data_IF_318296211631
#
_entry.id   IF_318296211631
#
_cell.length_a   1.000
_cell.length_b   1.000
_cell.length_c   1.000
_cell.angle_alpha   90.00
_cell.angle_beta   90.00
_cell.angle_gamma   90.00
#
_symmetry.space_group_name_H-M   'P 1'
#
loop_
_entity.id
_entity.type
_entity.pdbx_description
1 polymer ?
#
# COMPACT_ATOMS: atom_id res chain seq x y z
N UNK A 1 5.45 -6.50 -1.84
CA UNK A 1 6.27 -5.69 -0.95
C UNK A 1 7.24 -4.37 -1.57
N UNK A 2 7.86 -4.35 -2.37
CA UNK A 2 8.64 -3.04 -3.16
C UNK A 2 8.19 -2.33 -3.42
N UNK A 3 6.32 -2.87 -4.70
CA UNK A 3 5.62 -1.82 -4.89
C UNK A 3 4.82 -0.92 -3.90
N UNK A 4 4.48 -1.71 -2.80
CA UNK A 4 3.54 -0.99 -1.91
C UNK A 4 4.67 0.05 -1.38
N UNK A 5 5.51 -0.63 -1.00
CA UNK A 5 6.50 0.12 -0.11
C UNK A 5 7.19 1.98 -0.96
N UNK A 6 7.25 1.60 -2.16
CA UNK A 6 7.56 2.51 -3.26
C UNK A 6 6.43 3.09 -3.37
N UNK A 7 5.12 3.12 -3.76
CA UNK A 7 4.07 3.87 -3.96
C UNK A 7 3.17 4.15 -2.55
N UNK A 8 3.81 3.50 -1.33
CA UNK A 8 2.76 4.19 -0.53
C UNK A 8 2.17 3.73 -0.06
N UNK A 9 1.70 2.97 -0.16
CA UNK A 9 0.33 1.63 -0.05
C UNK A 9 -0.33 1.46 1.32
N UNK A 10 -1.06 2.20 1.76
CA UNK A 10 -1.77 2.17 3.14
C UNK A 10 -2.12 0.65 3.65
N UNK A 11 -2.96 -0.37 2.98
CA UNK A 11 -3.39 -1.01 3.06
C UNK A 11 -2.20 -1.99 3.74
N UNK A 12 -1.57 -2.67 2.99
CA UNK A 12 -0.32 -3.78 2.64
C UNK A 12 0.73 -3.15 4.21
N UNK A 13 0.66 -1.84 4.37
CA UNK A 13 1.62 -1.49 5.59
C UNK A 13 0.75 -1.96 6.64
N UNK A 14 -0.37 -1.36 6.91
CA UNK A 14 -1.39 -1.57 8.05
C UNK A 14 -1.37 -3.32 8.22
N UNK A 15 -1.45 -4.19 7.24
CA UNK A 15 -1.33 -5.58 7.23
C UNK A 15 -0.27 -6.14 8.16
N UNK A 16 1.08 -5.63 7.36
CA UNK A 16 2.37 -5.89 7.93
C UNK A 16 2.46 -5.62 9.06
N UNK A 17 2.23 -4.44 9.90
CA UNK A 17 2.21 -4.46 11.09
C UNK A 17 1.76 -5.03 11.94
N UNK A 18 0.29 -5.60 11.41
CA UNK A 18 -0.88 -6.85 11.71
C UNK A 18 -0.11 -8.49 12.41
N UNK A 19 0.55 -8.19 11.24
CA UNK A 19 1.56 -9.63 11.18
C UNK A 19 2.81 -9.89 11.86
N UNK A 20 3.67 -8.43 12.03
CA UNK A 20 4.51 -8.51 13.03
C UNK A 20 4.52 -7.77 14.56
N UNK A 21 3.34 -6.75 14.73
CA UNK A 21 3.50 -6.35 16.37
C UNK A 21 3.71 -5.31 16.19
N UNK A 22 2.68 -4.51 17.08
CA UNK A 22 2.89 -3.22 17.35
C UNK A 22 4.60 -2.40 18.16
N UNK A 23 4.69 -3.35 18.99
CA UNK A 23 5.52 -3.77 20.38
C UNK A 23 7.07 -4.03 19.47
N UNK A 24 6.75 -4.79 18.52
CA UNK A 24 8.37 -5.02 17.70
C UNK A 24 8.53 -4.30 17.12
N UNK A 25 7.70 -3.41 16.38
CA UNK A 25 8.49 -2.11 15.99
C UNK A 25 8.72 -1.02 16.22
N UNK A 26 8.14 -0.71 17.29
CA UNK A 26 8.50 0.13 18.24
C UNK A 26 9.75 0.39 18.93
N UNK A 27 9.78 -1.15 19.25
CA UNK A 27 11.39 -1.34 19.98
C UNK A 27 12.65 -1.20 18.55
N UNK A 28 11.86 -1.85 17.57
CA UNK A 28 13.14 -1.36 16.54
C UNK A 28 13.11 -0.28 16.10
N UNK A 29 12.36 0.50 15.42
CA UNK A 29 12.42 1.93 15.44
C UNK A 29 13.25 2.84 16.93
N UNK A 30 13.00 2.73 18.26
CA UNK A 30 13.56 2.76 19.08
C UNK A 30 15.02 2.63 19.02
N UNK A 31 15.45 1.42 18.58
CA UNK A 31 16.53 1.10 18.47
C UNK A 31 17.42 1.42 17.14
N UNK A 32 16.66 1.83 16.40
CA UNK A 32 17.17 2.74 14.85
C UNK A 32 17.54 4.09 15.29
N UNK A 33 16.96 4.62 16.76
CA UNK A 33 17.26 6.04 17.14
C UNK A 33 15.94 6.62 17.26
N UNK A 34 14.81 6.44 17.08
CA UNK A 34 13.64 7.18 17.26
C UNK A 34 13.49 7.05 18.58
N UNK A 35 14.14 8.39 19.32
CA UNK A 35 14.16 7.97 21.00
C UNK A 35 12.66 8.11 21.68
N UNK A 36 11.38 8.92 20.58
CA UNK A 36 10.20 8.75 21.34
C UNK A 36 9.68 7.88 21.09
N UNK A 37 10.14 6.24 20.77
CA UNK A 37 9.28 5.13 20.37
C UNK A 37 9.91 4.02 21.75
N UNK A 38 10.40 4.06 22.47
CA UNK A 38 10.34 3.19 23.77
C UNK A 38 9.31 2.40 23.67
N UNK A 39 10.16 1.38 23.50
CA UNK A 39 8.75 0.01 23.79
C UNK A 39 8.15 -0.40 25.36
N UNK A 40 7.90 0.58 25.98
CA UNK A 40 6.83 1.19 27.26
C UNK A 40 5.14 0.65 27.27
N UNK A 41 5.24 0.02 28.51
CA UNK A 41 3.48 0.00 28.08
C UNK A 41 2.59 1.07 28.00
N UNK A 42 2.94 2.33 28.07
CA UNK A 42 1.98 3.28 27.57
C UNK A 42 2.47 3.76 26.00
N UNK A 43 3.35 3.57 25.70
CA UNK A 43 4.16 3.67 24.34
C UNK A 43 3.00 2.53 23.33
N UNK A 44 2.71 1.24 23.75
CA UNK A 44 2.16 0.25 22.85
C UNK A 44 0.86 0.60 22.69
N UNK A 45 0.16 1.01 24.33
CA UNK A 45 -0.82 1.28 24.49
C UNK A 45 -1.42 2.69 23.58
N UNK A 46 -0.56 3.22 23.60
CA UNK A 46 -1.19 4.75 22.71
C UNK A 46 -0.75 4.82 21.43
N UNK A 47 -0.83 3.35 20.88
CA UNK A 47 -0.98 3.74 19.11
C UNK A 47 -1.70 2.13 18.81
N UNK A 48 -1.93 2.17 17.77
CA UNK A 48 -2.85 0.71 17.33
C UNK A 48 -1.92 0.68 16.16
N UNK A 49 -2.79 0.16 15.01
CA UNK A 49 -2.26 0.13 13.61
C UNK A 49 -2.32 1.05 13.05
N UNK A 50 -2.56 2.41 13.64
CA UNK A 50 -2.33 3.13 12.58
C UNK A 50 -0.65 3.67 13.04
N UNK A 51 0.31 3.19 13.93
CA UNK A 51 1.79 3.22 13.50
C UNK A 51 2.21 3.58 12.48
N UNK A 52 1.51 2.50 11.47
CA UNK A 52 2.74 2.50 10.40
C UNK A 52 1.89 3.72 9.32
N UNK A 53 0.83 4.54 9.43
CA UNK A 53 0.48 5.23 8.88
C UNK A 53 0.50 6.60 9.39
N UNK A 54 1.84 6.65 10.69
CA UNK A 54 2.76 8.01 11.26
C UNK A 54 1.28 8.62 12.07
N UNK A 55 0.60 7.31 12.56
CA UNK A 55 -0.23 8.04 14.15
C UNK A 55 0.94 8.08 15.27
N UNK A 56 2.18 8.21 15.57
CA UNK A 56 2.48 8.91 16.43
C UNK A 56 3.64 9.54 16.12
N UNK A 57 4.01 10.65 17.02
CA UNK A 57 4.85 12.10 16.62
C UNK A 57 6.44 11.49 16.73
N UNK A 58 7.06 12.51 16.11
CA UNK A 58 9.02 12.16 16.06
C UNK A 58 9.28 13.29 15.67
N UNK A 59 10.42 13.23 16.26
CA UNK A 59 11.47 14.74 16.26
C UNK A 59 11.90 13.93 14.66
N UNK A 60 12.38 15.20 13.94
CA UNK A 60 12.40 14.88 12.31
C UNK A 60 14.05 14.62 12.67
N UNK A 61 14.95 15.15 13.39
CA UNK A 61 17.17 14.73 13.62
C UNK A 61 16.72 12.77 14.28
N UNK A 62 15.33 12.68 14.65
CA UNK A 62 15.40 11.20 15.08
C UNK A 62 15.23 10.36 13.83
N UNK A 63 14.18 10.67 13.32
CA UNK A 63 13.35 9.93 12.05
C UNK A 63 15.07 10.23 10.94
N UNK A 64 15.48 10.91 10.94
CA UNK A 64 16.57 11.20 9.86
C UNK A 64 17.89 10.25 10.25
N UNK A 65 17.81 10.15 11.27
CA UNK A 65 19.29 9.26 12.12
C UNK A 65 18.59 7.72 12.00
N UNK A 66 17.47 7.24 12.05
CA UNK A 66 16.94 6.06 11.82
C UNK A 66 16.85 5.64 10.40
N UNK A 67 16.77 7.06 9.32
CA UNK A 67 17.14 6.55 7.84
C UNK A 67 18.37 6.31 7.56
N UNK A 68 19.23 7.14 7.93
CA UNK A 68 20.41 6.40 8.70
C UNK A 68 21.63 4.94 8.90
N UNK A 69 20.30 4.96 9.47
CA UNK A 69 20.53 3.30 9.54
C UNK A 69 20.66 2.35 8.13
N UNK A 70 19.76 2.45 7.25
CA UNK A 70 19.57 2.01 6.00
C UNK A 70 20.67 2.15 5.08
N UNK A 71 20.73 3.45 5.29
CA UNK A 71 22.61 3.99 4.39
C UNK A 71 24.08 3.66 4.97
N UNK A 72 23.57 3.42 6.62
CA UNK A 72 24.59 2.77 7.48
C UNK A 72 25.09 1.32 7.32
N UNK A 73 24.13 0.74 6.15
CA UNK A 73 24.02 -1.03 6.29
C UNK A 73 24.00 -1.71 7.66
N UNK A 74 23.14 -0.88 7.99
CA UNK A 74 22.30 -1.78 9.28
C UNK A 74 22.78 -0.91 10.25
N UNK A 75 23.95 -0.37 10.69
CA UNK A 75 24.57 0.12 12.19
C UNK A 75 23.70 1.78 12.02
N UNK A 76 23.67 1.82 13.25
CA UNK A 76 23.12 2.85 13.74
C UNK A 76 24.25 3.84 14.61
N UNK A 77 24.50 5.11 14.39
CA UNK A 77 25.24 6.24 15.25
C UNK A 77 24.50 7.06 15.85
N UNK A 78 25.05 7.88 16.54
CA UNK A 78 24.23 8.56 17.55
C UNK A 78 24.63 10.32 16.55
N UNK A 79 23.65 10.64 16.51
CA UNK A 79 23.82 12.02 15.87
C UNK A 79 24.39 13.40 16.72
N UNK A 80 25.88 13.39 16.23
CA UNK A 80 26.72 14.43 16.71
C UNK A 80 27.07 15.71 16.21
N UNK A 81 27.03 16.55 16.94
CA UNK A 81 26.97 18.33 16.38
C UNK A 81 28.74 18.89 16.54
N UNK A 82 29.17 18.35 17.85
CA UNK A 82 30.02 18.97 18.30
C UNK A 82 31.32 18.00 17.75
N UNK A 83 32.19 18.21 17.33
CA UNK A 83 33.29 17.48 17.13
C UNK A 83 34.86 17.76 17.69
N UNK A 84 35.11 18.98 18.14
CA UNK A 84 35.66 19.66 18.34
C UNK A 84 36.09 20.18 19.65
N UNK A 85 36.28 20.60 21.15
CA UNK A 85 36.48 21.60 22.08
C UNK A 85 37.77 21.69 22.01
N UNK A 86 38.39 23.03 22.16
CA UNK A 86 39.42 23.84 22.25
C UNK A 86 39.33 25.02 23.27
N UNK A 87 40.81 24.94 24.17
CA UNK A 87 40.94 26.43 24.85
C UNK A 87 41.64 27.04 24.07
N UNK A 88 41.45 27.98 24.90
CA UNK A 88 42.60 29.79 24.22
C UNK A 88 43.73 29.43 23.55
N UNK A 89 44.28 28.33 24.23
CA UNK A 89 45.65 28.01 24.59
C UNK A 89 45.82 27.36 23.49
N UNK A 90 44.53 26.42 22.83
CA UNK A 90 44.66 25.42 22.04
C UNK A 90 44.66 23.77 22.27
N UNK A 91 44.60 24.08 23.93
CA UNK A 91 44.52 22.64 24.09
C UNK A 91 43.13 22.13 23.80
N UNK A 92 43.09 20.57 23.65
CA UNK A 92 41.99 19.88 23.12
C UNK A 92 41.46 19.62 24.51
N UNK A 93 39.98 19.73 24.88
CA UNK A 93 39.20 19.46 25.71
C UNK A 93 38.41 18.55 25.86
N UNK A 94 37.66 18.12 24.37
CA UNK A 94 36.86 17.34 24.05
C UNK A 94 37.23 16.92 22.10
N UNK A 95 37.72 16.09 21.86
CA UNK A 95 37.31 15.45 20.72
C UNK A 95 36.48 14.19 20.45
N UNK A 96 35.58 14.63 19.45
CA UNK A 96 34.74 13.34 19.23
C UNK A 96 35.81 11.90 18.27
N UNK A 97 35.25 11.03 18.68
CA UNK A 97 35.87 9.45 18.36
C UNK A 97 34.49 8.85 17.71
N UNK A 98 34.92 8.53 16.24
CA UNK A 98 33.85 7.74 15.90
C UNK A 98 33.66 6.05 16.30
N UNK A 99 32.61 5.79 17.06
CA UNK A 99 32.54 4.32 17.41
C UNK A 99 31.91 3.27 16.10
N UNK A 100 32.44 2.23 16.55
CA UNK A 100 31.64 1.72 15.24
C UNK A 100 30.39 1.25 15.03
N UNK A 101 29.73 2.06 15.69
CA UNK A 101 28.53 1.93 15.64
C UNK A 101 27.17 0.82 16.12
N UNK A 102 26.46 0.94 16.72
CA UNK A 102 25.23 -0.47 17.11
C UNK A 102 24.95 -0.83 15.70
N UNK A 103 24.92 -2.28 15.85
CA UNK A 103 24.20 -3.14 14.77
C UNK A 103 22.86 -3.61 14.99
N UNK A 104 22.16 -2.71 14.62
CA UNK A 104 20.66 -2.56 14.42
C UNK A 104 20.01 -3.94 13.56
N UNK A 105 20.31 -3.94 12.13
CA UNK A 105 19.48 -4.56 11.33
C UNK A 105 20.90 -5.36 10.38
N UNK A 106 20.76 -6.59 9.68
CA UNK A 106 21.37 -6.81 9.20
C UNK A 106 21.54 -6.38 7.30
N UNK A 107 22.67 -6.47 7.42
CA UNK A 107 22.91 -5.57 5.86
C UNK A 107 22.28 -5.78 4.61
N UNK A 108 21.93 -6.62 4.59
CA UNK A 108 21.25 -7.02 3.48
C UNK A 108 19.59 -6.93 3.84
N UNK A 109 19.27 -6.59 4.61
CA UNK A 109 18.05 -6.04 4.96
C UNK A 109 17.75 -4.53 4.47
N UNK A 110 19.13 -3.87 5.03
CA UNK A 110 19.33 -2.63 4.81
C UNK A 110 19.40 -2.12 3.47
N UNK A 111 20.17 -3.04 2.62
CA UNK A 111 19.93 -2.62 0.90
C UNK A 111 18.76 -3.19 0.41
N UNK A 112 18.28 -4.29 0.91
CA UNK A 112 17.29 -4.37 -0.11
C UNK A 112 15.97 -3.16 0.53
N UNK A 113 15.54 -2.72 1.60
CA UNK A 113 14.99 -1.64 1.75
C UNK A 113 15.81 -0.39 0.82
N UNK A 114 16.91 0.17 1.09
CA UNK A 114 17.17 1.16 0.49
C UNK A 114 17.66 0.66 -1.46
N UNK A 115 17.26 -0.15 -1.75
CA UNK A 115 17.19 -0.84 -3.28
C UNK A 115 15.47 -0.17 -4.04
N UNK A 116 14.76 -0.94 -3.13
CA UNK A 116 13.45 -0.61 -2.81
C UNK A 116 13.19 0.64 -2.89
N UNK A 117 13.58 1.61 -1.86
CA UNK A 117 13.18 3.24 -1.67
C UNK A 117 13.98 3.85 -2.78
N UNK A 118 15.24 3.35 -3.70
CA UNK A 118 16.22 4.13 -4.64
C UNK A 118 15.41 3.71 -6.02
N UNK A 119 14.33 2.34 -6.50
CA UNK A 119 13.88 2.48 -7.26
C UNK A 119 12.79 3.07 -8.22
N UNK A 120 12.85 4.10 -9.17
CA UNK A 120 11.94 4.85 -9.24
C UNK A 120 10.96 4.35 -9.97
N UNK A 121 11.29 3.17 -10.49
CA UNK A 121 10.04 2.36 -11.23
C UNK A 121 9.34 1.90 -10.41
N UNK A 122 9.77 0.78 -9.23
CA UNK A 122 8.71 0.71 -8.41
C UNK A 122 7.86 1.93 -7.33
N UNK A 123 7.86 3.06 -7.69
CA UNK A 123 6.97 4.23 -7.11
C UNK A 123 6.03 5.24 -8.24
N UNK A 124 6.55 4.55 -9.41
CA UNK A 124 5.80 5.32 -10.37
C UNK A 124 4.26 5.44 -10.40
N UNK A 125 3.91 3.95 -10.18
CA UNK A 125 2.24 4.15 -10.24
C UNK A 125 1.63 5.44 -9.31
N UNK A 126 2.34 6.25 -8.00
CA UNK A 126 1.85 6.92 -7.19
C UNK A 126 2.47 8.33 -7.69
N UNK A 127 3.88 8.85 -8.00
CA UNK A 127 4.39 9.77 -8.19
C UNK A 127 4.73 9.62 -9.83
N UNK A 128 4.67 9.38 -10.53
CA UNK A 128 4.95 9.29 -12.04
C UNK A 128 6.43 9.22 -12.03
N UNK A 129 6.54 9.14 -13.24
CA UNK A 129 7.99 8.50 -14.04
C UNK A 129 8.95 9.96 -13.44
N UNK A 130 8.80 11.43 -14.05
CA UNK A 130 9.33 12.15 -13.86
C UNK A 130 9.05 13.11 -12.69
N UNK A 131 9.17 12.28 -11.75
CA UNK A 131 9.07 13.08 -10.17
C UNK A 131 10.21 13.85 -9.65
N UNK A 132 9.43 15.19 -8.61
CA UNK A 132 11.12 15.50 -7.77
C UNK A 132 11.48 14.42 -6.88
N UNK A 133 11.27 13.27 -6.55
CA UNK A 133 11.86 12.68 -5.97
C UNK A 133 12.91 11.84 -6.79
N UNK A 134 13.15 11.93 -8.31
CA UNK A 134 14.78 11.78 -8.37
C UNK A 134 15.47 12.47 -8.59
N UNK A 135 16.49 12.04 -8.65
CA UNK A 135 18.13 12.84 -8.40
C UNK A 135 18.60 12.32 -9.53
N UNK A 136 18.84 13.37 -10.96
CA UNK A 136 19.29 13.45 -12.27
C UNK A 136 20.73 12.76 -11.67
N UNK A 137 21.13 11.45 -12.34
CA UNK A 137 22.54 10.74 -12.46
C UNK A 137 22.81 10.09 -10.89
N UNK A 138 22.30 10.38 -10.13
CA UNK A 138 22.39 9.84 -8.69
C UNK A 138 21.47 8.32 -8.63
N UNK A 139 22.46 7.58 -7.50
CA UNK A 139 21.26 6.67 -6.71
C UNK A 139 20.74 7.18 -5.45
N UNK A 140 19.69 7.48 -5.24
CA UNK A 140 18.89 8.18 -3.69
C UNK A 140 17.70 7.23 -3.56
N UNK A 141 17.65 7.11 -2.14
CA UNK A 141 16.72 6.35 -1.78
C UNK A 141 16.07 7.22 -1.13
N UNK A 142 14.36 7.09 -1.28
CA UNK A 142 13.81 8.58 -0.37
C UNK A 142 12.40 7.91 -0.67
N UNK A 143 11.56 8.40 0.53
CA UNK A 143 10.31 8.35 0.76
C UNK A 143 9.67 9.67 1.67
N UNK A 144 8.42 9.73 0.99
CA UNK A 144 7.07 10.67 1.32
C UNK A 144 6.34 10.56 2.28
N UNK A 145 6.06 11.55 3.34
CA UNK A 145 5.41 10.90 4.47
C UNK A 145 3.59 12.29 4.01
N UNK A 146 2.56 11.79 4.15
CA UNK A 146 1.38 13.01 4.48
C UNK A 146 0.94 12.43 5.44
N UNK A 147 0.48 13.44 6.87
CA UNK A 147 -0.42 13.05 7.88
C UNK A 147 -1.70 12.70 6.88
N UNK A 148 -2.86 12.29 7.96
CA UNK A 148 -4.35 12.76 7.66
C UNK A 148 -4.25 14.05 8.15
N UNK A 149 -5.09 14.91 7.19
CA UNK A 149 -5.58 15.90 7.31
C UNK A 149 -4.57 17.08 6.99
N UNK A 150 -3.84 16.56 6.37
CA UNK A 150 -2.56 17.46 5.61
C UNK A 150 -2.28 18.31 6.64
N UNK A 151 -1.50 18.25 7.63
CA UNK A 151 -0.81 18.95 8.72
C UNK A 151 0.54 19.04 8.28
N UNK A 152 0.61 17.95 8.45
CA UNK A 152 2.41 17.29 8.06
C UNK A 152 3.01 16.61 6.84
N UNK A 153 3.82 17.19 6.52
CA UNK A 153 4.04 17.35 5.04
C UNK A 153 5.86 16.62 5.38
N UNK A 154 6.21 15.62 4.71
CA UNK A 154 7.46 15.08 4.99
C UNK A 154 8.27 14.83 3.49
N UNK A 155 9.83 14.26 3.58
CA UNK A 155 10.34 13.65 2.85
C UNK A 155 11.76 13.33 3.50
N UNK A 156 11.98 12.14 3.41
CA UNK A 156 13.29 11.70 3.46
C UNK A 156 13.83 10.77 2.68
N UNK A 157 15.22 11.65 2.77
CA UNK A 157 16.07 10.20 1.52
C UNK A 157 17.34 10.21 1.97
N UNK A 158 18.28 9.68 1.31
CA UNK A 158 19.74 9.26 1.70
C UNK A 158 20.46 8.53 0.01
N UNK A 159 21.78 8.91 0.39
CA UNK A 159 22.99 7.84 -0.41
C UNK A 159 23.74 7.15 0.92
N UNK A 160 24.33 6.49 0.32
CA UNK A 160 25.36 6.05 1.69
C UNK A 160 26.54 6.68 2.09
N UNK A 161 26.41 7.92 1.73
CA UNK A 161 27.38 9.19 2.45
C UNK A 161 26.41 10.62 2.94
N UNK A 162 25.05 10.59 2.27
CA UNK A 162 24.30 12.14 3.19
C UNK A 162 22.76 11.51 3.59
N UNK A 163 22.25 11.87 4.58
CA UNK A 163 20.95 11.70 4.49
C UNK A 163 20.56 13.16 5.80
N UNK A 164 18.96 13.25 4.23
CA UNK A 164 18.32 14.73 4.42
C UNK A 164 17.09 14.20 4.72
N UNK A 165 16.20 14.87 5.71
CA UNK A 165 14.86 15.01 5.97
C UNK A 165 14.50 16.58 6.26
N UNK A 166 13.16 16.63 4.91
CA UNK A 166 12.85 17.83 5.30
C UNK A 166 11.19 17.44 5.72
N UNK A 167 10.66 18.82 6.58
CA UNK A 167 9.54 18.44 7.31
C UNK A 167 9.01 19.93 6.86
N UNK A 168 7.47 20.06 6.44
CA UNK A 168 6.89 21.26 6.52
C UNK A 168 5.72 21.30 6.70
N UNK A 169 4.79 22.36 7.48
CA UNK A 169 4.13 21.94 8.40
C UNK A 169 3.67 23.53 9.12
N UNK A 170 2.56 23.82 9.51
CA UNK A 170 2.81 25.12 9.91
C UNK A 170 2.67 24.46 11.82
N UNK A 171 3.23 25.40 12.59
CA UNK A 171 3.78 25.78 13.87
C UNK A 171 2.57 25.93 14.99
N UNK A 172 1.53 26.14 14.72
CA UNK A 172 0.53 26.05 15.68
C UNK A 172 -0.38 24.66 15.21
N UNK A 173 0.41 23.56 14.50
CA UNK A 173 -0.60 22.34 14.10
C UNK A 173 -1.83 22.99 13.12
N UNK A 174 -2.14 23.95 12.97
CA UNK A 174 -3.11 24.05 11.70
C UNK A 174 -3.25 23.81 10.55
N UNK A 175 -4.37 22.83 9.20
CA UNK A 175 -4.17 22.01 8.71
C UNK A 175 -3.25 22.87 7.09
N UNK A 176 -2.46 22.89 6.45
CA UNK A 176 -2.10 23.46 5.18
C UNK A 176 -2.74 23.21 4.26
N UNK A 177 -2.63 24.22 3.42
CA UNK A 177 -3.07 24.13 1.93
C UNK A 177 -2.94 22.97 1.14
N UNK A 178 -4.30 22.19 0.82
CA UNK A 178 -4.18 20.96 -0.30
C UNK A 178 -3.27 20.91 -1.13
N UNK A 179 -2.92 22.00 -1.75
CA UNK A 179 -2.12 22.10 -2.87
C UNK A 179 -0.56 21.64 -2.55
N UNK A 180 -0.12 22.40 -1.04
CA UNK A 180 0.80 21.90 -0.81
C UNK A 180 1.38 21.10 -0.29
N UNK A 181 -0.04 20.15 0.68
CA UNK A 181 0.52 18.85 1.32
C UNK A 181 0.20 17.88 0.21
N UNK A 182 1.08 17.62 -0.16
CA UNK A 182 0.87 15.71 -0.92
C UNK A 182 2.39 15.33 -1.19
N UNK A 183 2.50 13.59 -1.23
CA UNK A 183 3.80 13.38 -1.86
C UNK A 183 4.80 14.06 -2.56
N UNK A 184 4.72 14.88 -3.84
CA UNK A 184 5.55 15.65 -4.38
C UNK A 184 5.63 16.86 -4.46
N UNK A 185 4.76 17.57 -2.81
CA UNK A 185 4.98 18.99 -3.00
C UNK A 185 5.09 19.00 -1.51
N UNK A 186 5.10 20.38 -1.44
CA UNK A 186 6.05 20.69 0.03
C UNK A 186 7.22 20.76 0.34
N UNK A 187 7.33 19.15 0.89
CA UNK A 187 8.53 19.18 1.14
C UNK A 187 9.83 18.52 0.51
N UNK A 188 8.73 17.53 -0.36
CA UNK A 188 9.86 16.77 -1.62
C UNK A 188 10.71 17.75 -2.75
N UNK A 189 9.95 19.46 -3.38
CA UNK A 189 10.77 20.07 -4.02
C UNK A 189 11.85 20.68 -2.73
N UNK A 190 11.92 21.00 -1.52
CA UNK A 190 12.43 21.52 -0.86
C UNK A 190 14.08 20.41 -0.64
N UNK A 191 13.55 19.04 -0.35
CA UNK A 191 14.44 18.11 -0.42
C UNK A 191 15.34 17.42 -1.32
N UNK A 192 14.68 17.84 -2.74
CA UNK A 192 15.42 17.26 -4.10
C UNK A 192 16.30 18.98 -4.03
N UNK A 193 15.93 19.92 -3.79
CA UNK A 193 16.91 20.89 -3.58
C UNK A 193 18.74 20.86 -3.17
N UNK A 194 18.30 20.52 -1.59
CA UNK A 194 19.03 20.31 -0.98
C UNK A 194 20.18 18.92 -0.87
N UNK A 195 19.45 17.89 -1.58
CA UNK A 195 20.11 16.96 -2.24
C UNK A 195 21.09 17.10 -3.42
N UNK A 196 20.22 17.70 -4.15
CA UNK A 196 21.05 18.34 -5.62
C UNK A 196 22.19 19.01 -5.10
N UNK A 197 22.20 20.04 -4.34
CA UNK A 197 23.55 20.78 -3.68
C UNK A 197 24.58 19.96 -2.93
N UNK A 198 23.72 18.91 -1.94
CA UNK A 198 24.73 18.66 -1.05
C UNK A 198 25.53 16.96 -2.17
N UNK A 199 25.06 16.95 -3.15
CA UNK A 199 25.76 15.65 -4.20
C UNK A 199 26.11 16.22 -5.68
N UNK A 200 26.18 17.60 -5.41
CA UNK A 200 26.92 18.71 -6.93
C UNK A 200 28.44 18.42 -6.98
N UNK A 201 29.30 17.84 -8.03
CA UNK A 201 30.49 17.63 -8.05
C UNK A 201 31.00 16.04 -7.33
N UNK A 202 30.10 15.65 -6.80
CA UNK A 202 30.30 14.38 -6.75
C UNK A 202 30.40 12.83 -7.47
N UNK A 203 30.50 11.94 -7.35
CA UNK A 203 30.02 10.53 -8.17
C UNK A 203 28.68 9.88 -7.50
N UNK A 204 28.76 9.34 -8.73
CA UNK A 204 27.30 8.09 -7.98
C UNK A 204 27.41 7.33 -7.27
N UNK A 205 27.25 6.84 -5.88
CA UNK A 205 27.01 6.54 -5.00
C UNK A 205 26.50 5.16 -4.42
N UNK A 206 26.26 3.97 -5.86
CA UNK A 206 25.17 2.84 -5.32
C UNK A 206 25.34 2.41 -3.82
N UNK A 207 24.55 1.78 -3.86
CA UNK A 207 24.51 0.59 -2.55
C UNK A 207 24.86 -0.79 -2.56
N UNK A 208 25.82 -0.85 -1.71
CA UNK A 208 26.61 -2.14 -2.08
C UNK A 208 26.07 -2.93 -1.58
N UNK A 209 25.88 -4.21 -2.87
CA UNK A 209 25.11 -5.71 -2.40
C UNK A 209 25.76 -6.01 -1.26
N UNK A 210 25.40 -6.87 -0.14
CA UNK A 210 26.29 -7.65 1.02
C UNK A 210 26.41 -9.25 0.31
N UNK A 211 27.58 -9.81 1.09
CA UNK A 211 27.39 -11.40 0.29
C UNK A 211 26.68 -12.41 0.31
N UNK A 212 25.32 -11.54 1.97
CA UNK A 212 24.12 -12.49 1.92
C UNK A 212 23.13 -11.99 1.70
N UNK A 213 23.43 -11.67 0.10
CA UNK A 213 22.48 -11.37 -0.70
C UNK A 213 22.25 -11.87 -2.26
N UNK A 214 21.05 -12.04 -2.62
CA UNK A 214 21.45 -13.24 -3.78
C UNK A 214 19.96 -12.59 -4.55
N UNK A 215 20.19 -12.69 -5.68
CA UNK A 215 19.44 -12.04 -6.61
C UNK A 215 18.48 -13.00 -7.00
N UNK A 216 17.08 -13.88 -7.02
CA UNK A 216 16.58 -14.78 -7.71
C UNK A 216 15.36 -14.49 -9.00
N UNK A 217 15.01 -14.78 -10.07
CA UNK A 217 13.94 -14.49 -10.44
C UNK A 217 12.80 -14.96 -9.64
N UNK A 218 11.46 -14.49 -9.87
CA UNK A 218 10.73 -14.30 -9.60
C UNK A 218 8.88 -14.08 -10.15
N UNK A 219 8.26 -15.21 -9.87
CA UNK A 219 6.81 -15.07 -10.18
C UNK A 219 6.66 -12.85 -10.20
N UNK A 220 5.74 -12.94 -11.35
CA UNK A 220 5.58 -11.13 -11.82
C UNK A 220 4.25 -11.01 -11.40
N UNK A 221 3.51 -12.22 -11.25
CA UNK A 221 2.01 -11.97 -10.86
C UNK A 221 1.79 -12.07 -9.59
N UNK A 222 2.45 -13.36 -9.01
CA UNK A 222 2.32 -13.74 -7.60
C UNK A 222 3.00 -13.76 -7.01
N UNK A 223 3.10 -13.82 -5.70
CA UNK A 223 4.78 -14.64 -4.71
C UNK A 223 5.12 -16.09 -5.13
N UNK A 224 6.98 -16.28 -5.80
CA UNK A 224 6.96 -17.72 -5.93
C UNK A 224 8.18 -17.49 -6.36
N UNK A 225 8.63 -18.99 -6.95
CA UNK A 225 9.14 -19.16 -8.18
C UNK A 225 8.40 -18.87 -9.93
N UNK A 226 8.90 -18.64 -10.83
CA UNK A 226 8.21 -18.25 -12.09
C UNK A 226 7.58 -19.60 -12.53
N UNK A 227 6.22 -18.94 -12.60
CA UNK A 227 4.94 -19.88 -13.14
C UNK A 227 4.94 -19.89 -14.45
N UNK A 228 4.53 -21.53 -15.35
CA UNK A 228 4.45 -21.50 -16.47
C UNK A 228 3.37 -20.11 -17.03
N UNK A 229 3.37 -19.02 -18.34
CA UNK A 229 2.42 -18.54 -18.05
C UNK A 229 2.54 -16.84 -18.02
N UNK A 230 3.09 -16.87 -16.75
CA UNK A 230 2.73 -15.55 -15.79
C UNK A 230 4.22 -14.66 -15.91
N UNK A 231 4.51 -13.51 -15.82
CA UNK A 231 5.32 -12.87 -16.19
C UNK A 231 6.47 -12.54 -15.17
N UNK A 232 7.81 -12.21 -15.43
CA UNK A 232 8.35 -12.98 -14.67
C UNK A 232 9.35 -11.39 -13.78
N UNK A 233 9.83 -11.70 -12.93
CA UNK A 233 10.97 -9.85 -12.25
C UNK A 233 12.18 -10.70 -11.50
N UNK A 234 13.20 -9.94 -11.97
CA UNK A 234 14.23 -10.26 -10.60
C UNK A 234 13.86 -9.40 -9.55
N UNK A 235 14.52 -10.28 -7.95
CA UNK A 235 14.08 -9.35 -6.67
C UNK A 235 15.19 -10.02 -5.66
N UNK A 236 15.59 -9.44 -4.82
CA UNK A 236 16.78 -9.38 -4.21
C UNK A 236 16.12 -10.07 -2.73
N UNK A 237 17.00 -11.44 -2.47
CA UNK A 237 16.67 -11.94 -1.00
C UNK A 237 17.73 -11.97 -0.72
N UNK A 238 17.37 -12.06 1.00
CA UNK A 238 18.74 -12.58 1.87
C UNK A 238 18.83 -13.88 1.57
N UNK A 239 19.90 -14.54 2.00
CA UNK A 239 20.46 -16.03 1.32
C UNK A 239 19.38 -16.84 1.93
N UNK A 240 18.77 -17.89 1.61
CA UNK A 240 17.68 -18.60 2.41
C UNK A 240 16.34 -18.07 2.61
N UNK A 241 15.82 -16.80 2.28
CA UNK A 241 14.22 -16.43 2.00
C UNK A 241 14.34 -16.08 0.85
N UNK A 242 14.85 -17.13 -0.04
CA UNK A 242 13.92 -16.73 -1.68
C UNK A 242 12.83 -18.08 -1.29
N UNK A 243 11.97 -17.78 -2.64
CA UNK A 243 11.29 -18.81 -2.65
C UNK A 243 11.14 -20.10 -3.06
N UNK A 244 11.35 -21.09 -2.90
CA UNK A 244 11.04 -22.29 -2.79
C UNK A 244 10.72 -23.30 -3.51
N UNK A 245 9.37 -22.63 -4.21
CA UNK A 245 8.42 -23.25 -4.75
C UNK A 245 7.77 -21.76 -5.59
N UNK A 246 6.72 -22.50 -6.24
CA UNK A 246 5.82 -21.84 -6.99
C UNK A 246 4.42 -21.29 -5.81
N UNK A 247 3.79 -19.99 -6.11
CA UNK A 247 2.94 -19.64 -5.27
C UNK A 247 1.41 -20.84 -5.11
N UNK A 248 1.37 -21.06 -4.05
CA UNK A 248 0.31 -22.16 -3.50
C UNK A 248 -1.19 -21.55 -3.71
N UNK A 249 -1.41 -20.24 -4.79
CA UNK A 249 -2.16 -19.40 -5.19
C UNK A 249 -2.34 -20.11 -6.45
N UNK A 250 -2.16 -20.62 -7.71
CA UNK A 250 -1.96 -21.58 -8.69
C UNK A 250 -2.45 -22.93 -8.47
N UNK A 251 -3.79 -23.08 -8.38
CA UNK A 251 -4.59 -23.92 -8.17
C UNK A 251 -5.37 -24.99 -9.67
N UNK A 252 -5.48 -25.73 -9.62
CA UNK A 252 -6.94 -26.42 -10.30
C UNK A 252 -8.29 -26.45 -9.35
N UNK A 253 -9.22 -25.52 -9.83
CA UNK A 253 -10.19 -25.98 -9.09
C UNK A 253 -11.39 -25.73 -10.08
N UNK A 254 -12.40 -26.50 -9.41
CA UNK A 254 -13.64 -26.40 -9.87
C UNK A 254 -14.43 -24.58 -9.61
N UNK A 255 -14.17 -24.52 -10.97
CA UNK A 255 -15.23 -22.74 -11.21
C UNK A 255 -16.43 -23.11 -11.56
N UNK A 256 -17.29 -21.94 -11.10
CA UNK A 256 -18.55 -21.75 -11.74
C UNK A 256 -18.24 -21.06 -13.21
N UNK A 257 -19.34 -22.13 -14.04
CA UNK A 257 -19.42 -21.58 -15.64
C UNK A 257 -20.51 -20.32 -16.24
N UNK A 258 -20.87 -19.78 -14.44
CA UNK A 258 -22.21 -18.33 -15.10
C UNK A 258 -20.79 -17.12 -14.41
N UNK A 259 -19.92 -17.60 -13.59
CA UNK A 259 -19.04 -16.26 -13.08
C UNK A 259 -17.51 -17.17 -12.97
N UNK A 260 -16.60 -16.95 -14.10
CA UNK A 260 -15.88 -17.01 -13.82
C UNK A 260 -14.45 -17.03 -12.19
N UNK A 261 -14.60 -15.89 -11.71
CA UNK A 261 -13.97 -15.47 -10.71
C UNK A 261 -14.77 -15.91 -9.24
N UNK A 262 -15.20 -17.24 -9.53
CA UNK A 262 -15.88 -18.06 -8.19
C UNK A 262 -15.77 -19.29 -8.20
N UNK A 263 -15.34 -19.96 -7.26
CA UNK A 263 -14.97 -21.09 -6.95
C UNK A 263 -16.88 -22.02 -6.97
N UNK A 264 -16.76 -22.69 -7.22
CA UNK A 264 -18.16 -23.89 -7.42
C UNK A 264 -18.15 -24.66 -6.09
N UNK A 265 -19.43 -24.81 -5.50
CA UNK A 265 -19.47 -26.00 -4.49
C UNK A 265 -20.15 -27.33 -5.64
N UNK A 266 -20.01 -28.36 -4.55
CA UNK A 266 -20.09 -29.56 -5.37
C UNK A 266 -21.72 -29.68 -5.95
N UNK A 267 -21.77 -30.06 -6.85
CA UNK A 267 -23.25 -30.25 -7.54
C UNK A 267 -23.85 -28.80 -8.35
N UNK A 268 -22.97 -28.06 -8.20
CA UNK A 268 -23.11 -26.30 -9.28
C UNK A 268 -22.68 -26.58 -10.58
N UNK A 269 -23.42 -25.82 -11.36
CA UNK A 269 -22.72 -25.96 -13.21
C UNK A 269 -21.40 -24.79 -13.01
N UNK A 270 -20.34 -26.26 -13.29
CA UNK A 270 -18.77 -25.72 -13.02
C UNK A 270 -18.35 -26.96 -14.04
N UNK A 271 -17.06 -25.84 -14.01
CA UNK A 271 -15.90 -26.35 -14.57
C UNK A 271 -14.71 -26.41 -14.39
N UNK A 272 -13.44 -27.20 -14.70
CA UNK A 272 -12.42 -27.59 -13.45
C UNK A 272 -11.30 -26.55 -14.74
N UNK A 273 -10.65 -26.02 -13.85
CA UNK A 273 -9.61 -24.61 -14.50
C UNK A 273 -8.76 -24.47 -13.46
N UNK A 274 -7.04 -24.81 -14.39
CA UNK A 274 -6.11 -23.72 -13.63
C UNK A 274 -6.72 -22.51 -12.88
N UNK A 275 -6.49 -22.12 -11.86
CA UNK A 275 -6.67 -20.43 -11.81
C UNK A 275 -5.94 -19.84 -10.59
N UNK A 276 -6.09 -18.76 -10.74
CA UNK A 276 -5.25 -18.02 -9.31
C UNK A 276 -6.15 -17.97 -8.56
N UNK A 277 -6.12 -18.57 -6.98
CA UNK A 277 -6.94 -18.26 -5.74
C UNK A 277 -6.46 -17.63 -4.73
N UNK A 278 -7.20 -15.81 -4.74
CA UNK A 278 -6.18 -15.36 -4.30
C UNK A 278 -7.75 -15.61 -2.43
N UNK A 279 -6.63 -16.02 -1.93
CA UNK A 279 -6.84 -16.12 -0.09
C UNK A 279 -6.35 -15.31 0.55
N UNK A 280 -6.92 -14.68 1.64
CA UNK A 280 -5.84 -14.18 2.86
C UNK A 280 -6.25 -14.83 4.18
N UNK A 281 -5.20 -14.41 4.74
CA UNK A 281 -5.21 -14.35 6.09
C UNK A 281 -5.50 -13.60 7.29
N UNK A 282 -6.63 -13.17 7.46
CA UNK A 282 -6.84 -11.80 8.28
C UNK A 282 -6.23 -11.99 9.66
N UNK A 283 -4.88 -11.57 10.01
CA UNK A 283 -3.79 -11.42 10.95
C UNK A 283 -5.16 -11.02 12.89
N UNK A 284 -6.00 -9.94 12.56
CA UNK A 284 -6.92 -9.39 13.00
C UNK A 284 -8.42 -10.33 13.37
N UNK A 285 -8.30 -11.12 12.78
CA UNK A 285 -9.70 -12.34 12.77
C UNK A 285 -10.96 -11.15 12.46
N UNK A 286 -10.69 -10.59 11.84
CA UNK A 286 -12.03 -9.22 11.08
C UNK A 286 -12.83 -9.84 9.83
N UNK A 287 -11.49 -10.68 9.24
CA UNK A 287 -11.63 -10.87 7.62
C UNK A 287 -11.88 -9.68 6.81
N UNK A 288 -11.62 -8.62 6.82
CA UNK A 288 -12.26 -7.84 5.77
C UNK A 288 -11.45 -7.28 4.73
N UNK A 289 -9.91 -8.18 4.35
CA UNK A 289 -9.52 -8.03 3.21
C UNK A 289 -9.93 -9.10 2.31
N UNK A 290 -10.29 -10.49 2.91
CA UNK A 290 -10.44 -11.47 2.24
C UNK A 290 -12.06 -10.91 1.58
N UNK A 291 -12.76 -10.09 2.29
CA UNK A 291 -14.24 -9.65 1.75
C UNK A 291 -13.93 -9.26 0.47
N UNK A 292 -12.71 -8.04 0.75
CA UNK A 292 -12.41 -6.82 -0.08
C UNK A 292 -12.10 -7.59 -1.26
N UNK A 293 -11.13 -8.91 -1.23
CA UNK A 293 -10.51 -9.74 -2.40
C UNK A 293 -11.35 -9.96 -2.75
N UNK A 294 -12.65 -10.75 -1.95
CA UNK A 294 -13.46 -11.42 -2.64
C UNK A 294 -14.69 -10.68 -3.78
N UNK A 295 -15.22 -9.29 -3.46
CA UNK A 295 -15.38 -8.58 -4.22
C UNK A 295 -14.55 -7.64 -5.63
N UNK A 296 -13.59 -7.26 -5.37
CA UNK A 296 -12.30 -7.18 -6.14
C UNK A 296 -12.32 -8.03 -7.58
N UNK A 297 -11.89 -9.22 -7.38
CA UNK A 297 -11.89 -10.17 -8.47
C UNK A 297 -12.95 -10.02 -9.46
N UNK A 298 -14.33 -9.96 -8.37
CA UNK A 298 -15.52 -9.76 -9.44
C UNK A 298 -15.34 -9.04 -10.34
N UNK A 299 -14.38 -7.88 -10.43
CA UNK A 299 -14.29 -6.58 -11.56
C UNK A 299 -12.97 -6.69 -12.11
N UNK A 300 -12.08 -7.42 -11.48
CA UNK A 300 -10.90 -7.65 -12.44
C UNK A 300 -11.17 -8.10 -13.80
N UNK A 301 -10.24 -7.83 -14.74
CA UNK A 301 -10.29 -7.99 -15.93
C UNK A 301 -9.50 -9.91 -16.75
N UNK A 302 -8.78 -10.12 -15.22
CA UNK A 302 -8.37 -11.40 -15.53
C UNK A 302 -9.58 -12.20 -15.45
N UNK A 303 -9.92 -12.86 -15.97
CA UNK A 303 -10.90 -14.60 -15.89
C UNK A 303 -10.13 -15.80 -14.56
N UNK A 304 -8.90 -15.24 -14.40
CA UNK A 304 -8.21 -16.72 -13.76
C UNK A 304 -8.01 -16.29 -12.48
N UNK A 305 -8.13 -14.65 -12.14
CA UNK A 305 -8.19 -14.53 -10.57
C UNK A 305 -9.70 -14.82 -9.97
N UNK A 306 -9.83 -15.89 -8.87
CA UNK A 306 -10.57 -16.07 -8.43
C UNK A 306 -10.44 -16.01 -6.39
N UNK A 307 -11.72 -15.73 -5.95
CA UNK A 307 -11.86 -15.20 -4.81
C UNK A 307 -12.09 -16.79 -4.05
N UNK A 308 -11.52 -16.52 -2.78
CA UNK A 308 -11.86 -17.54 -1.68
C UNK A 308 -12.76 -19.08 -1.22
N UNK A 309 -13.72 -17.58 -1.61
CA UNK A 309 -15.21 -18.23 -1.10
C UNK A 309 -16.03 -19.21 -2.64
N UNK A 310 -16.64 -19.89 -1.88
CA UNK A 310 -17.73 -21.01 -2.91
C UNK A 310 -18.58 -20.41 -2.89
N UNK A 311 -19.10 -20.57 -4.30
CA UNK A 311 -20.77 -20.60 -4.48
C UNK A 311 -21.02 -19.95 -5.94
N UNK A 312 -22.14 -20.44 -6.75
CA UNK A 312 -22.34 -19.79 -8.01
C UNK A 312 -23.44 -18.84 -8.23
N UNK A 313 -24.35 -18.80 -6.92
CA UNK A 313 -25.08 -17.66 -7.01
C UNK A 313 -25.19 -17.32 -5.15
N UNK A 314 -25.49 -15.88 -5.32
CA UNK A 314 -25.36 -15.22 -4.00
C UNK A 314 -23.87 -14.73 -3.49
N UNK A 315 -23.88 -13.84 -3.10
CA UNK A 315 -22.18 -13.41 -2.62
C UNK A 315 -21.97 -14.06 -0.94
N UNK A 316 -21.13 -14.13 -0.47
CA UNK A 316 -20.46 -14.67 0.89
C UNK A 316 -20.88 -13.81 1.94
N UNK A 317 -21.58 -14.18 2.74
CA UNK A 317 -21.58 -13.62 3.85
C UNK A 317 -22.97 -12.61 3.76
N UNK A 318 -23.55 -12.97 3.13
CA UNK A 318 -25.28 -12.65 3.10
C UNK A 318 -26.66 -13.83 2.88
N UNK A 319 -27.08 -14.12 4.32
CA UNK A 319 -28.63 -14.56 3.93
C UNK A 319 -29.88 -13.82 4.22
N UNK A 320 -29.87 -13.89 2.93
CA UNK A 320 -31.42 -12.89 2.34
C UNK A 320 -32.49 -13.62 3.84
N UNK A 321 -33.68 -12.72 3.87
CA UNK A 321 -35.04 -12.98 4.07
C UNK A 321 -35.39 -13.35 3.26
N UNK A 322 -37.01 -13.20 3.21
CA UNK A 322 -37.81 -13.89 2.86
C UNK A 322 -38.31 -12.98 1.38
N UNK A 323 -37.40 -12.05 1.19
CA UNK A 323 -37.96 -11.59 -0.46
C UNK A 323 -36.33 -11.07 -0.66
N UNK A 324 -36.36 -10.48 -2.06
CA UNK A 324 -35.61 -10.14 -2.70
C UNK A 324 -34.67 -8.67 -2.34
N UNK A 325 -33.25 -9.06 -2.53
CA UNK A 325 -32.64 -7.53 -2.15
C UNK A 325 -31.40 -7.22 -3.27
N UNK A 326 -31.39 -6.29 -3.47
CA UNK A 326 -29.98 -5.80 -3.85
C UNK A 326 -29.37 -4.67 -3.15
N UNK A 327 -27.97 -4.74 -3.40
CA UNK A 327 -27.12 -4.12 -2.32
C UNK A 327 -25.92 -3.60 -2.89
N UNK A 328 -25.10 -2.10 -3.18
CA UNK A 328 -24.51 -1.77 -3.37
C UNK A 328 -23.16 -1.63 -2.26
N UNK A 329 -22.40 -2.11 -2.65
CA UNK A 329 -20.99 -3.23 -1.67
C UNK A 329 -19.80 -2.79 -1.48
N UNK A 330 -19.32 -2.13 -2.43
CA UNK A 330 -17.92 -1.66 -2.58
C UNK A 330 -17.60 -0.48 -2.18
N UNK A 331 -18.52 0.54 -2.76
CA UNK A 331 -18.49 2.35 -2.42
C UNK A 331 -20.07 2.71 -1.34
N UNK A 332 -19.42 3.03 -0.19
CA UNK A 332 -20.33 3.49 0.70
C UNK A 332 -20.76 4.97 0.44
N UNK A 333 -22.25 4.77 1.12
CA UNK A 333 -22.93 6.17 0.89
C UNK A 333 -22.10 7.13 1.27
N UNK A 334 -21.71 8.34 0.83
CA UNK A 334 -20.87 9.44 1.07
C UNK A 334 -20.10 9.15 1.00
N UNK A 335 -19.30 8.22 -0.02
CA UNK A 335 -17.88 7.97 -0.15
C UNK A 335 -17.19 9.35 -1.38
N UNK A 336 -16.07 9.78 -1.23
CA UNK A 336 -15.54 10.38 -2.10
C UNK A 336 -14.60 9.42 -2.86
N UNK A 337 -15.45 9.46 -4.10
CA UNK A 337 -14.53 8.42 -5.35
C UNK A 337 -14.18 9.05 -6.66
N UNK A 338 -12.91 8.37 -7.27
CA UNK A 338 -12.24 8.96 -8.22
C UNK A 338 -13.38 9.55 -9.76
N UNK A 339 -12.82 10.14 -10.43
CA UNK A 339 -12.96 10.49 -12.00
C UNK A 339 -13.69 9.20 -12.52
N UNK A 340 -12.60 7.56 -12.34
CA UNK A 340 -13.03 6.55 -13.01
C UNK A 340 -13.06 5.62 -12.04
N UNK A 341 -14.14 4.65 -11.77
CA UNK A 341 -14.06 3.50 -10.98
C UNK A 341 -15.41 2.56 -11.07
N UNK A 342 -15.38 1.25 -10.34
CA UNK A 342 -16.05 0.00 -10.52
C UNK A 342 -16.68 0.24 -9.46
N UNK A 343 -18.33 0.18 -9.55
CA UNK A 343 -19.51 -0.09 -8.66
C UNK A 343 -19.80 -1.68 -8.40
N UNK A 344 -20.01 -2.34 -7.48
CA UNK A 344 -20.52 -3.58 -7.62
C UNK A 344 -22.13 -3.56 -7.17
N UNK A 345 -22.41 -4.08 -7.34
CA UNK A 345 -24.31 -4.37 -6.55
C UNK A 345 -24.14 -5.99 -6.17
N UNK A 346 -24.64 -6.43 -4.97
CA UNK A 346 -24.94 -8.15 -4.74
C UNK A 346 -26.55 -8.12 -5.17
N UNK A 347 -26.68 -8.93 -5.96
CA UNK A 347 -28.55 -9.21 -5.86
C UNK A 347 -28.94 -10.37 -5.22
N UNK A 348 -29.48 -10.86 -4.52
CA UNK A 348 -30.28 -12.35 -4.33
C UNK A 348 -31.64 -11.92 -4.64
N UNK A 349 -32.80 -12.84 -5.10
CA UNK A 349 -34.02 -13.16 -4.93
C UNK A 349 -34.00 -14.34 -4.75
N UNK A 350 -35.34 -15.09 -4.00
CA UNK A 350 -35.86 -16.63 -3.90
C UNK A 350 -36.70 -16.72 -5.25
N UNK A 351 -36.96 -15.99 -6.23
CA UNK A 351 -37.66 -15.79 -7.24
C UNK A 351 -36.45 -16.29 -8.42
N UNK A 352 -35.02 -15.81 -8.29
CA UNK A 352 -34.05 -15.82 -9.38
C UNK A 352 -34.26 -14.47 -9.83
N UNK A 353 -32.99 -14.02 -9.97
CA UNK A 353 -32.36 -12.45 -10.81
C UNK A 353 -32.74 -12.48 -11.85
N UNK A 354 -33.97 -11.61 -12.80
CA UNK A 354 -33.81 -11.49 -13.98
C UNK A 354 -32.84 -10.73 -14.71
N UNK A 355 -33.22 -9.34 -14.43
CA UNK A 355 -32.05 -8.67 -14.75
C UNK A 355 -31.76 -7.58 -13.84
N UNK A 356 -30.34 -7.01 -13.85
CA UNK A 356 -29.99 -5.79 -13.02
C UNK A 356 -29.98 -4.40 -13.93
N UNK A 357 -30.28 -3.03 -13.31
CA UNK A 357 -30.35 -2.39 -14.40
C UNK A 357 -29.53 -1.28 -13.40
N UNK A 358 -28.39 -0.56 -13.70
CA UNK A 358 -28.10 0.50 -13.43
C UNK A 358 -28.22 2.19 -13.78
N UNK A 359 -28.04 2.87 -12.43
CA UNK A 359 -28.57 4.07 -13.48
C UNK A 359 -27.49 5.33 -12.06
N UNK A 360 -27.09 5.76 -13.26
CA UNK A 360 -26.33 7.63 -12.21
C UNK A 360 -27.21 8.69 -12.90
N UNK A 361 -27.96 9.45 -11.57
CA UNK A 361 -28.28 10.47 -11.93
C UNK A 361 -29.71 10.25 -12.60
N UNK A 362 -29.91 9.21 -12.23
CA UNK A 362 -31.69 8.70 -12.96
C UNK A 362 -31.29 8.48 -14.35
N UNK A 363 -30.74 8.13 -14.96
CA UNK A 363 -29.72 7.87 -16.68
C UNK A 363 -29.59 6.38 -16.29
N UNK A 364 -30.31 5.72 -17.52
CA UNK A 364 -29.61 4.38 -17.13
C UNK A 364 -28.26 4.31 -18.07
N UNK A 365 -27.40 3.60 -17.25
CA UNK A 365 -26.16 3.44 -17.17
C UNK A 365 -25.88 2.11 -18.21
N UNK A 366 -26.41 1.13 -17.77
CA UNK A 366 -26.08 -0.74 -18.06
C UNK A 366 -27.49 -1.26 -17.67
N UNK A 367 -27.66 -2.28 -18.56
CA UNK A 367 -28.46 -3.58 -17.71
C UNK A 367 -27.94 -5.09 -18.55
N UNK A 368 -27.61 -6.05 -17.00
CA UNK A 368 -26.90 -6.88 -16.80
C UNK A 368 -28.10 -8.29 -16.60
N UNK A 369 -28.01 -9.72 -17.08
CA UNK A 369 -28.29 -10.57 -16.78
C UNK A 369 -27.48 -11.87 -15.92
N UNK A 370 -26.60 -11.21 -15.89
CA UNK A 370 -25.63 -12.16 -15.75
C UNK A 370 -24.89 -11.72 -14.95
N UNK A 371 -24.10 -12.25 -13.56
CA UNK A 371 -23.39 -12.02 -12.34
C UNK A 371 -21.82 -11.64 -12.86
N UNK A 372 -20.73 -11.16 -12.79
CA UNK A 372 -20.90 -9.79 -11.60
C UNK A 372 -21.80 -9.00 -12.06
N UNK A 373 -22.91 -8.26 -11.21
CA UNK A 373 -23.02 -7.33 -11.66
C UNK A 373 -22.23 -6.30 -11.28
N UNK A 374 -21.46 -5.60 -12.40
CA UNK A 374 -20.80 -4.47 -12.35
C UNK A 374 -20.71 -3.61 -13.20
N UNK A 375 -20.63 -2.24 -12.61
CA UNK A 375 -20.53 -0.80 -13.16
C UNK A 375 -19.38 -0.34 -13.43
N UNK A 376 -18.42 -0.14 -14.96
CA UNK A 376 -17.77 0.93 -14.84
C UNK A 376 -18.22 2.16 -14.65
N UNK A 377 -18.10 3.15 -14.45
CA UNK A 377 -18.12 4.91 -14.14
C UNK A 377 -17.04 5.16 -14.69
N UNK A 378 -17.36 6.08 -15.73
CA UNK A 378 -16.27 7.12 -16.08
C UNK A 378 -17.08 8.46 -16.20
N UNK A 379 -16.84 9.75 -15.03
CA UNK A 379 -17.39 10.97 -15.19
C UNK A 379 -16.50 11.73 -15.87
N UNK A 380 -17.40 12.38 -16.55
CA UNK A 380 -16.26 13.57 -17.58
C UNK A 380 -15.77 14.33 -17.43
N UNK A 381 -14.13 14.67 -17.96
CA UNK A 381 -13.10 15.65 -17.51
C UNK A 381 -14.20 16.96 -16.58
N UNK A 382 -13.78 17.01 -15.58
CA UNK A 382 -14.45 18.62 -14.89
C UNK A 382 -15.63 18.17 -14.33
N UNK A 383 -16.56 17.14 -14.41
CA UNK A 383 -17.28 16.82 -13.73
C UNK A 383 -17.18 16.58 -12.30
N UNK A 384 -17.45 17.44 -11.46
CA UNK A 384 -17.47 17.56 -10.09
C UNK A 384 -18.41 17.87 -9.23
N UNK A 385 -18.55 16.60 -8.18
CA UNK A 385 -19.55 17.13 -7.65
C UNK A 385 -20.52 15.94 -6.50
N UNK A 386 -21.64 15.81 -6.30
CA UNK A 386 -22.39 14.45 -5.36
C UNK A 386 -23.51 14.23 -7.00
N UNK A 387 -23.17 13.23 -6.93
CA UNK A 387 -23.96 11.97 -8.20
C UNK A 387 -24.48 10.51 -7.03
N UNK A 388 -25.85 10.53 -7.79
CA UNK A 388 -26.51 9.41 -7.28
C UNK A 388 -26.69 7.97 -8.30
N UNK A 389 -25.71 7.20 -7.51
CA UNK A 389 -25.79 5.86 -8.47
C UNK A 389 -26.58 4.87 -7.48
N UNK A 390 -27.62 4.53 -8.12
CA UNK A 390 -28.76 3.68 -8.27
C UNK A 390 -28.70 1.95 -8.94
N UNK A 391 -28.91 0.67 -8.50
CA UNK A 391 -28.98 0.16 -8.65
C UNK A 391 -30.58 -0.57 -8.60
N UNK A 392 -30.96 -1.18 -9.52
CA UNK A 392 -32.19 -2.06 -9.68
C UNK A 392 -32.09 -3.13 -10.20
N UNK A 393 -33.07 -4.11 -9.08
CA UNK A 393 -33.07 -5.72 -9.71
C UNK A 393 -34.93 -5.95 -9.78
N UNK A 394 -34.51 -6.69 -10.90
CA UNK A 394 -35.93 -7.20 -11.29
C UNK A 394 -35.63 -8.55 -11.26
N UNK A 395 -36.94 -9.34 -10.53
CA UNK A 395 -36.73 -10.54 -10.31
C UNK A 395 -37.78 -11.72 -11.51
N UNK A 396 -37.98 -12.88 -11.59
CA UNK A 396 -38.36 -13.11 -12.55
C UNK A 396 -39.83 -13.17 -12.23
N UNK A 397 -40.34 -13.04 -10.92
CA UNK A 397 -41.77 -12.99 -10.86
C UNK A 397 -42.29 -11.11 -11.18
N UNK A 398 -41.44 -10.25 -11.57
CA UNK A 398 -41.31 -9.06 -11.57
C UNK A 398 -41.43 -8.29 -10.80
N UNK A 399 -41.00 -9.09 -9.46
CA UNK A 399 -40.57 -8.06 -7.98
C UNK A 399 -39.20 -7.17 -8.74
N UNK A 400 -39.49 -5.98 -8.14
CA UNK A 400 -38.07 -4.77 -8.38
C UNK A 400 -37.60 -3.99 -7.09
N UNK A 401 -36.74 -4.30 -6.61
CA UNK A 401 -35.98 -4.21 -5.73
C UNK A 401 -34.81 -3.00 -5.86
N UNK A 402 -34.53 -2.24 -5.20
CA UNK A 402 -33.62 -0.99 -5.15
C UNK A 402 -32.44 -0.33 -4.43
N UNK A 403 -31.83 0.07 -4.89
CA UNK A 403 -30.87 0.47 -3.47
C UNK A 403 -30.00 1.83 -4.28
N UNK A 404 -29.69 2.92 -3.68
CA UNK A 404 -28.81 4.03 -4.20
C UNK A 404 -28.08 4.56 -3.08
N UNK A 405 -27.12 4.91 -3.57
CA UNK A 405 -25.96 5.55 -2.49
C UNK A 405 -25.76 6.43 -3.37
N UNK A 406 -24.97 7.84 -2.63
CA UNK A 406 -24.44 9.09 -2.74
C UNK A 406 -22.70 9.31 -2.74
N UNK A 407 -22.67 9.89 -4.05
CA UNK A 407 -21.09 9.78 -4.40
C UNK A 407 -20.81 11.00 -4.31
N UNK A 408 -19.32 11.45 -3.61
CA UNK A 408 -18.98 12.47 -4.15
C UNK A 408 -17.44 12.38 -5.08
N UNK A 409 -17.84 13.08 -6.30
CA UNK A 409 -16.19 12.76 -6.99
C UNK A 409 -14.75 14.13 -6.84
N UNK A 410 -14.19 13.18 -6.49
CA UNK A 410 -13.24 14.49 -5.66
C UNK A 410 -11.65 14.11 -6.88
N UNK A 411 -10.95 15.16 -7.17
CA UNK A 411 -9.88 15.53 -8.43
C UNK A 411 -9.19 14.21 -8.25
#
# INVERSE_FOLDING_TARGET
>A
MRYALGNSYNIPAVKNLAMVGVKDVLDLGFKMGITTWEPSEENVNAVGLSLVLGGKEVRLLDLVSAYSVFANQGRQFDPTSILKVTDSKGKTLFEFRQTEGRKIIDPGIAFIISDILADNGARTAAFGSNSVLNIPGKTVAVKTGTTDQKRDNWTVGFTPSVAAGIWVGNNDNSVMSPVVASGVTGASPIWNKIMQAALAGKQNEPFEKPANVIQAEVDGLMTGRPHGGSPTRREYFVAGTEPKGESGTYQRQKVCKSNPHRLANDGEDSEEKDVVVLQENDPTGANKWQTGIDQWVLTAPNPLLVGATRGCSGVPGFTAGTGGVIEIVNVGNGANVPRVFDVLARANSPAGVKKVIWLIDGAQKSSQTTEPFALHVEFPVGDKGSHTITVTLEDNNGGIFSSSIGVTVSL
#
